data_IF_720735927454
#
_entry.id   IF_720735927454
#
_cell.length_a   1.000
_cell.length_b   1.000
_cell.length_c   1.000
_cell.angle_alpha   90.00
_cell.angle_beta   90.00
_cell.angle_gamma   90.00
#
_symmetry.space_group_name_H-M   'P 1'
#
loop_
_entity.id
_entity.type
_entity.pdbx_description
1 polymer ?
#
# COMPACT_ATOMS: atom_id res chain seq x y z
N UNK A 1 22.48 -7.33 0.47
CA UNK A 1 22.55 -5.90 0.09
C UNK A 1 22.29 -4.83 1.56
N UNK A 2 21.57 -5.85 2.54
CA UNK A 2 20.85 -5.44 4.12
C UNK A 2 22.33 -5.21 4.40
N UNK A 3 23.42 -6.43 4.89
CA UNK A 3 24.84 -6.15 5.81
C UNK A 3 25.57 -5.40 4.82
N UNK A 4 25.90 -4.82 3.54
CA UNK A 4 26.25 -3.79 3.22
C UNK A 4 25.78 -2.40 3.73
N UNK A 5 24.71 -2.06 3.50
CA UNK A 5 24.09 -1.12 3.44
C UNK A 5 24.10 -0.39 5.31
N UNK A 6 24.03 -1.39 5.85
CA UNK A 6 23.71 -1.30 7.70
C UNK A 6 25.29 -0.71 8.21
N UNK A 7 26.33 -1.31 7.33
CA UNK A 7 27.66 -0.41 7.70
C UNK A 7 27.63 0.51 7.49
N UNK A 8 27.28 1.33 6.28
CA UNK A 8 27.58 2.45 5.69
C UNK A 8 26.50 3.90 6.48
N UNK A 9 25.66 3.42 6.64
CA UNK A 9 24.52 4.26 7.48
C UNK A 9 23.42 3.52 8.00
N UNK A 10 23.67 3.27 9.56
CA UNK A 10 23.34 2.94 10.65
C UNK A 10 21.97 3.26 10.89
N UNK A 11 20.49 2.96 10.74
CA UNK A 11 18.92 3.58 11.60
C UNK A 11 19.01 4.06 10.08
N UNK A 12 19.32 3.27 8.53
CA UNK A 12 18.27 3.99 7.88
C UNK A 12 17.25 2.35 7.25
N UNK A 13 15.82 2.94 7.16
CA UNK A 13 15.23 2.25 6.45
C UNK A 13 15.47 2.26 5.15
N UNK A 14 15.53 0.59 5.04
CA UNK A 14 15.85 0.42 3.43
C UNK A 14 15.10 -0.02 3.03
N UNK A 15 14.40 1.12 2.46
CA UNK A 15 13.14 0.10 0.99
C UNK A 15 14.05 -0.18 0.01
N UNK A 16 13.79 -1.29 -0.78
CA UNK A 16 14.44 -2.18 -2.03
C UNK A 16 13.27 -1.82 -2.72
N UNK A 17 13.39 -1.06 -3.68
CA UNK A 17 12.78 -1.45 -4.96
C UNK A 17 13.44 -2.12 -5.62
N UNK A 18 12.18 -3.07 -6.19
CA UNK A 18 12.82 -3.53 -7.17
C UNK A 18 12.28 -3.75 -8.08
N UNK A 19 13.10 -3.04 -9.47
CA UNK A 19 12.31 -2.74 -10.95
C UNK A 19 11.99 -4.46 -11.16
N UNK A 20 11.33 -4.98 -11.36
CA UNK A 20 11.04 -6.39 -12.02
C UNK A 20 12.17 -6.49 -13.35
N UNK A 21 12.42 -7.25 -13.60
CA UNK A 21 13.03 -7.23 -14.94
C UNK A 21 11.91 -8.14 -16.10
N UNK A 22 12.10 -7.34 -17.21
CA UNK A 22 10.68 -7.41 -17.99
C UNK A 22 9.60 -9.01 -18.25
N UNK A 23 10.72 -10.06 -17.67
CA UNK A 23 10.24 -11.22 -17.92
C UNK A 23 9.62 -11.56 -16.26
N UNK A 24 10.09 -11.04 -15.20
CA UNK A 24 9.34 -11.28 -13.76
C UNK A 24 8.11 -10.46 -14.37
N UNK A 25 7.95 -9.05 -14.81
CA UNK A 25 6.56 -8.14 -15.11
C UNK A 25 5.34 -9.18 -16.25
N UNK A 26 6.06 -9.90 -16.94
CA UNK A 26 5.38 -10.50 -17.58
C UNK A 26 4.78 -12.21 -16.95
N UNK A 27 5.00 -12.46 -15.64
CA UNK A 27 4.95 -13.45 -15.20
C UNK A 27 4.33 -13.23 -13.92
N UNK A 28 4.17 -11.96 -13.28
CA UNK A 28 2.98 -11.36 -12.74
C UNK A 28 1.62 -10.93 -13.30
N UNK A 29 1.92 -10.21 -14.67
CA UNK A 29 0.94 -9.95 -15.25
C UNK A 29 -0.02 -11.16 -15.65
N UNK A 30 0.51 -12.73 -16.08
CA UNK A 30 -0.04 -13.66 -16.51
C UNK A 30 -0.45 -14.30 -15.20
N UNK A 31 0.13 -14.33 -13.88
CA UNK A 31 -0.47 -15.11 -12.96
C UNK A 31 -1.44 -14.10 -12.39
N UNK A 32 -1.71 -13.34 -12.42
CA UNK A 32 -2.78 -11.97 -12.10
C UNK A 32 -3.62 -12.33 -13.17
N UNK A 33 -3.89 -12.71 -14.75
CA UNK A 33 -4.70 -12.84 -14.98
C UNK A 33 -5.20 -14.39 -14.90
N UNK A 34 -4.95 -15.16 -14.51
CA UNK A 34 -5.39 -16.44 -14.37
C UNK A 34 -6.05 -16.45 -13.18
N UNK A 35 -5.50 -15.63 -11.91
CA UNK A 35 -6.29 -15.99 -10.61
C UNK A 35 -7.38 -15.15 -10.61
N UNK A 36 -7.64 -14.15 -11.42
CA UNK A 36 -9.13 -13.32 -11.59
C UNK A 36 -10.03 -14.14 -12.75
N UNK A 37 -9.29 -14.84 -13.30
CA UNK A 37 -10.28 -16.40 -13.95
C UNK A 37 -11.17 -17.21 -13.21
N UNK A 38 -10.52 -17.10 -11.65
CA UNK A 38 -11.39 -18.09 -10.76
C UNK A 38 -12.51 -17.68 -10.29
N UNK A 39 -13.66 -18.30 -10.31
CA UNK A 39 -14.77 -17.94 -9.89
C UNK A 39 -14.75 -17.48 -8.52
N UNK A 40 -15.47 -16.40 -7.89
CA UNK A 40 -15.33 -15.99 -6.56
C UNK A 40 -14.16 -14.70 -6.13
N UNK A 41 -13.19 -15.14 -7.19
CA UNK A 41 -11.88 -14.33 -6.79
C UNK A 41 -12.78 -12.57 -7.13
N UNK A 42 -12.56 -12.07 -6.28
CA UNK A 42 -12.55 -10.54 -6.31
C UNK A 42 -11.72 -9.31 -6.09
N UNK A 43 -10.75 -9.60 -5.55
CA UNK A 43 -9.46 -8.67 -5.01
C UNK A 43 -8.24 -9.39 -5.24
N UNK A 44 -7.30 -9.82 -5.81
CA UNK A 44 -6.11 -9.88 -5.13
C UNK A 44 -5.18 -8.57 -5.65
N UNK A 45 -4.01 -8.67 -4.42
CA UNK A 45 -3.11 -7.61 -4.73
C UNK A 45 -1.63 -8.41 -3.99
N UNK A 46 -0.49 -7.76 -3.70
CA UNK A 46 0.52 -7.98 -3.13
C UNK A 46 1.21 -8.98 -3.79
N UNK A 47 1.25 -9.10 -5.41
CA UNK A 47 1.64 -10.15 -5.85
C UNK A 47 3.39 -9.94 -6.37
N UNK A 48 3.69 -11.13 -5.72
CA UNK A 48 5.14 -11.24 -5.69
C UNK A 48 5.85 -12.53 -6.20
N UNK A 49 7.05 -12.45 -6.82
CA UNK A 49 7.63 -13.13 -7.84
C UNK A 49 9.41 -13.13 -6.84
N UNK A 50 9.51 -14.47 -6.89
CA UNK A 50 10.69 -14.52 -6.38
C UNK A 50 11.26 -15.58 -7.04
N UNK A 51 13.06 -15.35 -7.31
CA UNK A 51 13.71 -16.54 -7.81
C UNK A 51 14.70 -16.88 -7.40
N UNK A 52 15.28 -18.36 -6.61
CA UNK A 52 15.54 -18.69 -5.53
C UNK A 52 16.57 -20.11 -6.34
N UNK A 53 17.47 -20.09 -6.30
CA UNK A 53 18.27 -21.42 -6.83
C UNK A 53 17.24 -21.63 -8.24
N UNK A 54 17.27 -21.04 -9.05
CA UNK A 54 16.41 -21.34 -10.23
C UNK A 54 14.92 -21.74 -10.51
N UNK A 55 14.20 -22.40 -8.75
CA UNK A 55 12.68 -22.28 -8.93
C UNK A 55 12.50 -21.00 -8.64
N UNK A 56 11.51 -20.52 -9.71
CA UNK A 56 10.12 -19.61 -9.25
C UNK A 56 9.10 -19.62 -8.41
N UNK A 57 8.95 -19.06 -7.26
CA UNK A 57 8.06 -18.86 -6.62
C UNK A 57 7.25 -17.51 -6.79
N UNK A 58 6.00 -17.62 -6.29
CA UNK A 58 5.00 -16.82 -6.51
C UNK A 58 3.86 -16.64 -5.30
N UNK A 59 4.10 -15.17 -4.40
CA UNK A 59 2.94 -15.04 -3.42
C UNK A 59 2.44 -14.06 -3.67
N UNK A 60 0.87 -14.20 -2.98
CA UNK A 60 -0.31 -13.01 -3.55
C UNK A 60 -1.46 -13.01 -2.42
N UNK A 61 -1.66 -11.75 -2.39
CA UNK A 61 -2.66 -11.63 -1.23
C UNK A 61 -4.10 -12.09 -1.72
N UNK A 62 -5.29 -12.78 -1.44
CA UNK A 62 -6.43 -13.29 -2.04
C UNK A 62 -7.43 -12.59 -0.83
N UNK A 63 -8.28 -11.63 -1.33
CA UNK A 63 -9.47 -10.75 -0.36
C UNK A 63 -11.05 -11.78 -0.43
N UNK A 64 -11.48 -12.00 0.51
CA UNK A 64 -12.52 -12.61 0.37
C UNK A 64 -13.78 -12.52 1.67
N UNK A 65 -15.05 -12.19 1.19
CA UNK A 65 -15.91 -12.00 2.15
C UNK A 65 -15.99 -12.34 3.43
N UNK A 66 -15.27 -11.58 4.78
CA UNK A 66 -15.54 -11.94 6.01
C UNK A 66 -16.30 -12.54 6.41
N UNK A 67 -17.43 -12.72 6.16
CA UNK A 67 -18.28 -13.92 6.64
C UNK A 67 -18.36 -15.51 6.16
N UNK A 68 -17.44 -15.39 5.08
CA UNK A 68 -17.55 -17.31 4.65
C UNK A 68 -16.69 -17.81 5.78
N UNK A 69 -16.89 -19.41 5.46
CA UNK A 69 -16.15 -20.28 5.95
C UNK A 69 -14.41 -20.20 5.57
N UNK A 70 -14.06 -20.92 6.76
CA UNK A 70 -12.08 -20.52 6.40
C UNK A 70 -12.30 -22.29 5.49
N UNK A 71 -12.92 -22.91 5.14
CA UNK A 71 -12.71 -23.97 4.57
C UNK A 71 -13.81 -23.43 3.10
N UNK A 72 -13.78 -23.25 2.91
CA UNK A 72 -14.69 -22.69 1.54
C UNK A 72 -13.37 -21.18 1.10
N UNK A 73 -13.20 -20.54 1.70
CA UNK A 73 -12.26 -19.71 1.91
C UNK A 73 -10.61 -20.10 0.87
N UNK A 74 -9.91 -21.28 1.88
CA UNK A 74 -8.92 -22.07 1.30
C UNK A 74 -9.22 -22.67 0.21
N UNK A 75 -10.29 -23.44 0.11
CA UNK A 75 -10.77 -24.13 -1.38
C UNK A 75 -10.99 -22.81 -2.86
N UNK A 76 -11.09 -21.98 -2.31
CA UNK A 76 -11.10 -20.78 -3.46
C UNK A 76 -9.28 -20.66 -3.78
N UNK A 77 -8.38 -20.10 -2.41
CA UNK A 77 -7.39 -20.03 -2.78
C UNK A 77 -7.04 -20.92 -3.73
N UNK A 78 -6.77 -22.52 -2.65
CA UNK A 78 -6.25 -23.16 -3.51
C UNK A 78 -6.52 -23.74 -5.28
N UNK A 79 -7.96 -23.29 -5.76
CA UNK A 79 -8.63 -22.91 -6.94
C UNK A 79 -7.60 -21.69 -7.64
N UNK A 80 -7.11 -20.94 -6.77
CA UNK A 80 -6.64 -19.87 -7.38
C UNK A 80 -5.03 -20.31 -7.95
N UNK A 81 -4.69 -21.20 -6.49
CA UNK A 81 -3.05 -21.32 -7.02
C UNK A 81 -2.78 -22.47 -7.80
N UNK A 82 -3.57 -23.52 -8.26
CA UNK A 82 -3.77 -24.15 -9.07
C UNK A 82 -4.19 -23.70 -10.78
N UNK A 83 -4.54 -22.37 -10.93
CA UNK A 83 -5.06 -21.50 -11.73
C UNK A 83 -3.67 -20.94 -12.51
N UNK A 84 -3.15 -20.47 -11.42
CA UNK A 84 -2.09 -19.70 -11.63
C UNK A 84 -0.89 -20.99 -12.16
N UNK A 85 -0.45 -21.51 -11.20
CA UNK A 85 0.75 -23.06 -11.96
C UNK A 85 0.24 -23.17 -13.14
N UNK A 86 -1.24 -23.50 -13.36
CA UNK A 86 -1.67 -24.35 -14.84
C UNK A 86 -1.24 -23.10 -16.14
N UNK A 87 -1.50 -21.75 -15.44
CA UNK A 87 -1.48 -20.98 -16.93
C UNK A 87 0.23 -19.90 -17.00
N UNK A 88 0.81 -20.61 -15.81
CA UNK A 88 2.31 -20.19 -15.75
C UNK A 88 3.44 -21.10 -15.19
N UNK A 89 3.36 -22.30 -16.66
CA UNK A 89 4.19 -23.26 -15.79
C UNK A 89 5.57 -23.39 -15.48
N UNK A 90 6.41 -21.62 -15.36
CA UNK A 90 7.43 -21.37 -15.40
C UNK A 90 7.68 -20.89 -13.46
N UNK A 91 6.08 -20.91 -13.04
CA UNK A 91 6.22 -20.92 -11.51
C UNK A 91 5.99 -22.27 -10.74
N UNK A 92 6.64 -22.80 -9.77
CA UNK A 92 6.72 -23.81 -9.26
C UNK A 92 5.65 -24.02 -8.17
N UNK A 93 6.02 -23.68 -7.43
CA UNK A 93 4.46 -22.88 -6.10
C UNK A 93 3.73 -21.38 -6.42
N UNK A 94 3.21 -21.71 -5.61
CA UNK A 94 1.85 -20.57 -5.32
C UNK A 94 1.60 -20.26 -4.20
N UNK A 95 1.59 -19.74 -3.47
CA UNK A 95 1.11 -19.04 -2.05
C UNK A 95 0.37 -18.18 -1.61
N UNK A 96 -0.81 -18.27 -1.08
CA UNK A 96 -1.63 -17.39 -0.91
C UNK A 96 -1.76 -16.83 0.26
N UNK A 97 -2.16 -15.43 0.82
CA UNK A 97 -2.35 -15.28 2.10
C UNK A 97 -3.90 -14.45 1.67
N UNK A 98 -4.27 -15.60 2.69
CA UNK A 98 -6.33 -15.07 3.00
C UNK A 98 -6.35 -14.01 3.50
N UNK A 99 -6.95 -12.89 3.30
CA UNK A 99 -7.24 -11.51 3.79
C UNK A 99 -9.29 -11.53 3.64
N UNK A 100 -9.74 -10.93 4.84
CA UNK A 100 -11.00 -10.38 4.47
C UNK A 100 -11.10 -9.68 3.75
N UNK A 101 -12.23 -9.48 2.50
CA UNK A 101 -12.53 -8.37 2.24
C UNK A 101 -13.37 -7.50 2.86
N UNK A 102 -12.73 -6.72 3.22
CA UNK A 102 -13.44 -5.66 4.10
C UNK A 102 -14.19 -4.57 3.11
N UNK A 103 -15.26 -4.46 3.27
CA UNK A 103 -16.16 -3.66 2.73
C UNK A 103 -15.04 -2.32 2.69
N UNK A 104 -15.44 -1.50 1.56
CA UNK A 104 -14.48 0.31 1.83
C UNK A 104 -14.57 0.70 3.60
N UNK A 105 -14.07 0.63 4.40
CA UNK A 105 -14.42 0.87 5.45
C UNK A 105 -15.32 2.33 5.86
N UNK A 106 -16.47 1.93 6.63
CA UNK A 106 -17.52 2.82 7.04
C UNK A 106 -16.16 3.80 7.79
N UNK A 107 -15.63 4.79 7.39
CA UNK A 107 -14.28 5.55 7.63
C UNK A 107 -15.64 6.70 8.12
N UNK A 108 -15.33 6.71 9.35
CA UNK A 108 -16.35 7.72 9.98
C UNK A 108 -15.08 9.29 9.78
N UNK A 109 -15.74 10.42 9.19
CA UNK A 109 -15.07 11.63 9.59
C UNK A 109 -15.20 12.48 10.50
N UNK A 110 -13.91 12.75 11.06
CA UNK A 110 -13.91 13.15 12.31
C UNK A 110 -13.30 14.78 12.23
N UNK A 111 -14.10 15.47 13.43
CA UNK A 111 -13.84 16.92 13.56
C UNK A 111 -12.35 17.12 13.47
N UNK A 112 -12.03 18.45 12.87
CA UNK A 112 -10.95 18.56 12.56
C UNK A 112 -9.49 18.93 14.04
N UNK A 113 -10.68 19.94 14.51
CA UNK A 113 -9.83 20.34 15.85
C UNK A 113 -8.57 21.22 15.78
N UNK A 114 -7.86 20.96 16.83
CA UNK A 114 -6.75 21.66 16.05
C UNK A 114 -5.75 21.31 15.29
N UNK A 115 -5.87 20.22 14.24
CA UNK A 115 -5.37 19.50 12.60
C UNK A 115 -5.00 20.46 12.50
N UNK A 116 -6.56 21.58 11.67
CA UNK A 116 -6.27 22.27 10.57
C UNK A 116 -5.13 23.32 10.91
N UNK A 117 -5.10 23.90 12.66
CA UNK A 117 -4.21 25.23 12.64
C UNK A 117 -2.47 24.39 12.61
N UNK A 118 -2.52 23.29 13.24
CA UNK A 118 -1.19 22.68 13.29
C UNK A 118 -0.35 22.72 11.44
N UNK A 119 -1.94 22.01 10.51
CA UNK A 119 -1.08 21.92 9.02
C UNK A 119 -0.53 23.33 8.54
N UNK A 120 -1.46 24.32 8.85
CA UNK A 120 -1.43 25.89 8.67
C UNK A 120 -0.08 26.57 9.56
N UNK A 121 0.24 26.02 10.14
CA UNK A 121 1.12 26.53 11.54
C UNK A 121 2.85 25.83 10.50
N UNK A 122 2.56 24.53 9.74
CA UNK A 122 3.81 23.53 9.55
C UNK A 122 3.57 23.96 7.82
N UNK A 123 2.95 24.17 7.06
CA UNK A 123 2.57 24.59 5.52
C UNK A 123 3.09 26.17 5.62
N UNK A 124 2.90 26.99 6.34
CA UNK A 124 3.02 28.25 6.23
C UNK A 124 2.04 29.34 5.66
N UNK A 125 1.04 28.27 4.95
CA UNK A 125 -0.11 28.68 4.32
C UNK A 125 -1.46 27.67 4.87
N UNK A 126 -2.70 28.79 4.86
CA UNK A 126 -3.78 27.82 5.46
C UNK A 126 -3.63 26.65 3.65
N UNK A 127 -3.96 25.43 4.54
CA UNK A 127 -4.87 24.12 3.67
C UNK A 127 -5.98 24.68 3.04
N UNK A 128 -5.97 24.06 1.73
CA UNK A 128 -7.44 23.85 0.83
C UNK A 128 -8.41 23.23 1.64
N UNK A 129 -7.89 21.76 1.85
CA UNK A 129 -8.86 21.04 2.72
C UNK A 129 -8.01 20.24 3.77
N UNK A 130 -8.56 20.18 4.76
CA UNK A 130 -7.94 19.18 5.91
C UNK A 130 -8.70 17.92 6.19
N UNK A 131 -8.76 16.76 6.05
CA UNK A 131 -10.27 15.69 6.81
C UNK A 131 -9.41 14.59 7.36
N UNK A 132 -10.25 14.16 8.46
CA UNK A 132 -9.21 12.91 9.30
C UNK A 132 -10.25 12.32 9.48
N UNK A 133 -10.19 10.68 9.06
CA UNK A 133 -11.04 9.50 8.80
C UNK A 133 -10.70 8.68 9.92
N UNK A 134 -11.31 8.30 10.95
CA UNK A 134 -11.09 7.27 11.28
C UNK A 134 -11.58 5.74 10.71
N UNK A 135 -10.05 5.03 10.97
CA UNK A 135 -10.17 3.84 10.08
C UNK A 135 -10.20 2.60 11.24
N UNK A 136 -9.81 1.15 10.84
CA UNK A 136 -9.85 0.26 11.86
C UNK A 136 -8.37 0.04 12.19
N UNK A 137 -7.71 0.61 11.29
CA UNK A 137 -6.08 0.86 11.41
C UNK A 137 -5.84 1.94 12.01
N UNK A 138 -6.41 2.90 12.45
CA UNK A 138 -5.92 4.17 13.14
C UNK A 138 -6.44 4.86 12.37
N UNK A 139 -5.94 6.84 12.84
CA UNK A 139 -6.55 7.44 12.01
C UNK A 139 -5.71 7.90 11.04
N UNK A 140 -6.51 8.23 10.36
CA UNK A 140 -5.68 8.54 8.51
C UNK A 140 -6.15 10.37 7.79
N UNK A 141 -5.13 10.84 8.16
CA UNK A 141 -5.44 12.51 7.89
C UNK A 141 -5.07 13.12 6.06
N UNK A 142 -6.38 13.54 5.36
CA UNK A 142 -6.17 13.55 4.03
C UNK A 142 -5.71 15.26 3.95
N UNK A 143 -4.88 16.22 3.59
CA UNK A 143 -4.18 17.32 3.53
C UNK A 143 -4.55 17.72 2.27
N UNK A 144 -4.74 19.18 1.51
CA UNK A 144 -4.76 19.51 0.31
C UNK A 144 -3.89 20.93 0.37
N UNK A 145 -2.77 21.35 0.03
CA UNK A 145 -1.94 22.10 0.09
C UNK A 145 -2.14 23.15 -1.55
N UNK A 146 -2.58 24.12 -0.97
CA UNK A 146 -2.73 25.57 -2.09
C UNK A 146 -0.86 25.97 -2.22
N UNK A 147 -0.43 25.94 -3.52
CA UNK A 147 1.16 26.43 -3.25
C UNK A 147 1.12 27.23 -4.44
N UNK A 148 2.26 28.11 -4.48
CA UNK A 148 2.28 29.25 -5.62
C UNK A 148 2.81 28.05 -6.88
N UNK A 149 2.30 28.40 -7.80
CA UNK A 149 2.36 27.71 -9.11
C UNK A 149 3.97 28.05 -9.65
N UNK A 150 4.45 28.93 -9.57
CA UNK A 150 5.67 28.79 -9.52
C UNK A 150 6.75 28.58 -8.61
N UNK A 151 6.10 27.85 -7.89
CA UNK A 151 7.38 26.94 -7.08
C UNK A 151 7.67 26.01 -7.43
N UNK A 152 8.85 25.24 -6.88
CA UNK A 152 8.64 24.02 -7.29
C UNK A 152 8.86 22.70 -7.15
N UNK A 153 9.21 22.12 -7.55
CA UNK A 153 8.27 20.81 -7.02
C UNK A 153 9.16 20.70 -5.75
N UNK A 154 10.48 20.43 -5.50
CA UNK A 154 10.89 19.96 -4.31
C UNK A 154 10.53 21.05 -3.32
N UNK A 155 10.16 22.33 -3.23
CA UNK A 155 9.93 22.99 -2.72
C UNK A 155 8.29 22.75 -1.72
N UNK A 156 7.69 21.85 -2.87
CA UNK A 156 6.53 21.77 -2.84
C UNK A 156 6.27 20.49 -1.75
N UNK A 157 7.10 19.51 -1.91
CA UNK A 157 7.32 17.91 -1.51
C UNK A 157 8.18 18.51 0.29
N UNK A 158 8.74 19.01 0.43
CA UNK A 158 9.35 19.77 1.49
C UNK A 158 8.20 20.54 2.39
N UNK A 159 7.64 21.07 1.85
CA UNK A 159 5.62 21.35 2.50
C UNK A 159 5.07 20.06 3.21
N UNK A 160 5.20 19.38 2.24
CA UNK A 160 4.24 18.15 2.47
C UNK A 160 4.84 17.25 3.16
N UNK A 161 6.17 16.97 3.13
CA UNK A 161 7.31 16.59 4.89
C UNK A 161 6.74 17.30 5.76
N UNK A 162 7.00 18.45 5.94
CA UNK A 162 7.82 19.15 6.92
C UNK A 162 5.90 19.00 7.43
N UNK A 163 4.22 18.90 6.87
CA UNK A 163 3.34 18.99 7.36
C UNK A 163 2.91 17.45 7.88
N UNK A 164 3.41 16.79 7.37
CA UNK A 164 3.35 14.95 7.65
C UNK A 164 4.03 15.00 9.05
N UNK A 165 5.43 15.19 9.35
CA UNK A 165 6.32 15.07 10.23
C UNK A 165 5.70 15.98 11.57
N UNK A 166 4.76 16.82 11.25
CA UNK A 166 4.29 17.75 12.46
C UNK A 166 3.23 16.94 12.60
N UNK A 167 2.28 16.73 11.80
CA UNK A 167 1.22 15.90 12.13
C UNK A 167 1.88 14.38 13.01
N UNK A 168 2.38 13.47 12.47
CA UNK A 168 2.73 12.19 12.94
C UNK A 168 3.23 12.79 14.34
N UNK A 169 3.70 13.64 14.87
CA UNK A 169 4.95 13.84 16.01
C UNK A 169 4.13 14.70 17.06
N UNK A 170 2.69 15.05 16.70
CA UNK A 170 1.84 15.92 17.58
C UNK A 170 0.61 14.75 18.18
N UNK A 171 -0.03 13.72 17.13
CA UNK A 171 -0.70 12.50 16.57
C UNK A 171 -0.62 11.33 16.57
N UNK A 172 0.68 10.71 17.96
CA UNK A 172 0.75 9.35 17.61
C UNK A 172 -0.63 8.37 17.32
N UNK A 173 -1.82 8.43 17.04
CA UNK A 173 -2.61 8.16 16.70
C UNK A 173 -3.17 8.01 15.25
N UNK A 174 -2.36 9.28 14.32
CA UNK A 174 -2.30 9.00 13.26
C UNK A 174 -1.65 8.31 12.26
N UNK A 175 -2.20 7.17 11.77
CA UNK A 175 -1.85 5.79 11.32
C UNK A 175 -0.93 6.53 9.62
N UNK A 176 -1.75 7.39 9.40
CA UNK A 176 -1.03 7.86 7.77
C UNK A 176 -1.61 9.69 7.31
N UNK A 177 -0.42 10.13 7.35
CA UNK A 177 -0.74 11.14 6.39
C UNK A 177 -0.53 11.31 5.04
N UNK A 178 -1.59 11.88 4.27
CA UNK A 178 -1.78 12.05 2.92
C UNK A 178 -1.87 13.48 2.48
N UNK A 179 -0.58 13.73 1.81
CA UNK A 179 -0.96 15.56 1.39
C UNK A 179 -0.62 15.54 -0.42
N UNK A 180 -1.99 15.80 -0.20
CA UNK A 180 -1.81 16.23 -2.21
C UNK A 180 -1.61 17.88 -2.09
N UNK A 181 -0.99 18.20 -2.94
CA UNK A 181 -0.33 19.64 -3.19
C UNK A 181 -0.37 20.06 -4.76
N UNK A 182 -1.24 21.42 -4.76
CA UNK A 182 -2.17 22.11 -6.09
C UNK A 182 -1.10 23.40 -6.02
N UNK A 183 -1.47 23.68 -7.26
CA UNK A 183 -1.19 25.09 -7.84
C UNK A 183 -2.37 26.20 -7.14
#
# INVERSE_FOLDING_TARGET
VEAAVERALPGSDVVVHVEPEATEAALRERAHAAALGVARVREIHNLSVVTLDGTTELSLHLKLPGDLPLEDAHAIAEDVERAIVAAVPEIQSVQTHLEPLSEASDAVELAVGDIDRIVSDAAGTRPRSVRVLRTQDGLVAFVTLGLDPSSTLAVAHARASQVEDRLRGEYPEIADVIVHTEP
#
